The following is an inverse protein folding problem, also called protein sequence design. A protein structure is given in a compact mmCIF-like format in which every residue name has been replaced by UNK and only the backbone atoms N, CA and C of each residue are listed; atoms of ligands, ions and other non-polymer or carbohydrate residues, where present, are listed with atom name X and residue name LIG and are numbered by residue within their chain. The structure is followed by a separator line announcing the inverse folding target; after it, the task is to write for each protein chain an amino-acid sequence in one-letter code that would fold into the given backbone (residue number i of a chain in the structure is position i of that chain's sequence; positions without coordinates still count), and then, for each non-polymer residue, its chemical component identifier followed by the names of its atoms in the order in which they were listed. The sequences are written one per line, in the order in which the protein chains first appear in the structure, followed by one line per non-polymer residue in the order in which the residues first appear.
data_IF_234348615622
#
_entry.id   IF_234348615622
#
_cell.length_a   1.000
_cell.length_b   1.000
_cell.length_c   1.000
_cell.angle_alpha   90.00
_cell.angle_beta   90.00
_cell.angle_gamma   90.00
#
_symmetry.space_group_name_H-M   'P 1'
#
loop_
_entity.id
_entity.type
_entity.pdbx_description
1 polymer ?
#
# COMPACT_ATOMS: atom_id res chain seq x y z
N UNK A 1 41.91 4.32 33.08
CA UNK A 1 41.05 5.22 33.66
C UNK A 1 40.51 5.91 32.28
N UNK A 2 41.74 5.77 30.95
CA UNK A 2 41.21 6.72 29.38
C UNK A 2 40.15 5.95 28.76
N UNK A 3 39.50 4.51 28.85
CA UNK A 3 38.76 3.98 28.28
C UNK A 3 37.56 4.31 28.27
N UNK A 4 37.01 4.87 29.48
CA UNK A 4 35.43 5.15 29.72
C UNK A 4 34.88 6.82 28.94
N UNK A 5 35.67 7.44 28.46
CA UNK A 5 35.76 8.81 28.35
C UNK A 5 35.27 8.64 27.03
N UNK A 6 36.33 8.11 25.97
CA UNK A 6 35.96 7.56 24.45
C UNK A 6 34.45 6.73 24.25
N UNK A 7 34.22 5.70 25.06
CA UNK A 7 32.79 4.91 25.08
C UNK A 7 31.69 5.92 25.27
N UNK A 8 31.80 6.70 26.53
CA UNK A 8 31.02 8.35 26.61
C UNK A 8 30.99 8.84 25.33
N UNK A 9 31.80 9.45 24.37
CA UNK A 9 31.47 10.54 23.56
C UNK A 9 31.07 10.18 22.21
N UNK A 10 31.38 8.36 21.99
CA UNK A 10 30.58 7.80 21.29
C UNK A 10 29.26 7.28 21.33
N UNK A 11 28.85 7.09 22.67
CA UNK A 11 27.36 6.76 22.97
C UNK A 11 26.99 8.55 22.64
N UNK A 12 27.03 9.56 23.27
CA UNK A 12 26.41 10.66 23.13
C UNK A 12 25.93 10.85 21.59
N UNK A 13 27.35 10.93 20.72
CA UNK A 13 26.87 11.04 19.03
C UNK A 13 26.25 10.12 18.80
N UNK A 14 26.29 9.19 19.06
CA UNK A 14 25.04 8.09 18.41
C UNK A 14 23.62 8.36 19.19
N UNK A 15 23.56 8.65 20.24
CA UNK A 15 22.21 9.14 20.69
C UNK A 15 21.11 10.44 20.11
N UNK A 16 22.94 11.65 19.79
CA UNK A 16 22.54 12.66 19.71
C UNK A 16 21.92 12.48 17.55
N UNK A 17 22.80 11.90 16.69
CA UNK A 17 22.30 11.39 15.60
C UNK A 17 20.87 10.61 14.73
N UNK A 18 20.71 9.86 16.54
CA UNK A 18 19.91 9.21 15.59
C UNK A 18 17.95 10.04 16.22
N UNK A 19 18.43 10.91 17.42
CA UNK A 19 17.04 11.71 17.90
C UNK A 19 17.60 12.98 16.41
N UNK A 20 18.48 13.27 15.77
CA UNK A 20 18.33 14.31 14.41
C UNK A 20 17.33 13.66 13.70
N UNK A 21 17.81 12.38 13.43
CA UNK A 21 16.77 11.57 11.90
C UNK A 21 15.34 11.71 12.29
N UNK A 22 15.10 12.11 13.76
CA UNK A 22 13.34 11.85 13.73
C UNK A 22 12.79 13.09 14.13
N UNK A 23 13.59 14.22 14.45
CA UNK A 23 12.95 15.67 14.75
C UNK A 23 12.87 16.22 13.10
N UNK A 24 11.84 16.53 12.90
CA UNK A 24 11.18 17.61 12.02
C UNK A 24 12.17 18.46 11.50
N UNK A 25 12.80 18.96 10.43
CA UNK A 25 13.18 19.94 10.11
C UNK A 25 12.58 21.55 11.02
N UNK A 26 11.83 21.29 11.87
CA UNK A 26 11.49 22.64 12.54
C UNK A 26 12.84 23.24 13.55
N UNK A 27 12.75 22.30 14.28
CA UNK A 27 14.07 22.41 15.45
C UNK A 27 15.13 22.79 15.24
N UNK A 28 16.03 22.69 14.03
CA UNK A 28 17.04 23.07 13.72
C UNK A 28 17.40 24.44 12.95
N UNK A 29 16.34 24.64 12.31
CA UNK A 29 15.36 25.72 12.01
C UNK A 29 15.26 27.20 12.67
N UNK A 30 15.03 26.71 14.18
CA UNK A 30 14.46 27.13 14.81
C UNK A 30 16.13 27.70 16.26
N UNK A 31 16.32 26.74 16.65
CA UNK A 31 18.03 26.50 16.75
C UNK A 31 18.53 27.43 15.95
N UNK A 32 19.15 27.15 14.54
CA UNK A 32 19.80 28.80 13.99
C UNK A 32 19.49 30.03 14.00
N UNK A 33 18.19 29.92 13.83
CA UNK A 33 17.40 31.34 14.16
C UNK A 33 17.79 32.20 15.31
N UNK A 34 17.70 31.33 16.49
CA UNK A 34 18.02 31.62 17.99
C UNK A 34 19.18 32.08 18.13
N UNK A 35 20.54 30.85 17.23
CA UNK A 35 21.89 31.85 17.29
C UNK A 35 22.02 32.41 16.42
N UNK A 36 21.46 33.02 15.02
CA UNK A 36 21.71 33.72 14.94
C UNK A 36 21.43 35.44 15.75
N UNK A 37 19.74 35.35 15.60
CA UNK A 37 19.51 36.51 16.85
C UNK A 37 20.58 36.99 17.44
N UNK A 38 20.98 35.87 18.45
CA UNK A 38 22.12 35.85 19.73
C UNK A 38 23.61 36.25 18.93
N UNK A 39 23.54 36.13 18.14
CA UNK A 39 25.15 36.63 17.01
C UNK A 39 25.26 38.04 17.25
N UNK A 40 23.55 38.36 16.30
CA UNK A 40 23.54 39.54 16.06
C UNK A 40 23.30 40.88 17.13
N UNK A 41 22.62 40.26 18.61
CA UNK A 41 22.37 40.84 19.69
C UNK A 41 24.02 41.05 20.50
N UNK A 42 24.47 40.38 19.95
CA UNK A 42 26.09 40.09 21.03
C UNK A 42 27.04 41.05 20.21
N UNK A 43 26.88 41.32 18.87
CA UNK A 43 27.77 42.33 18.15
C UNK A 43 26.69 43.52 17.69
N UNK A 44 25.65 43.59 18.09
CA UNK A 44 24.85 44.93 17.80
C UNK A 44 25.95 46.14 17.70
N UNK A 45 26.81 46.34 18.39
CA UNK A 45 27.85 47.62 18.71
C UNK A 45 29.00 47.37 17.27
N UNK A 46 29.06 47.23 16.57
CA UNK A 46 29.68 46.61 15.27
C UNK A 46 28.74 46.32 14.06
N UNK A 47 28.09 47.61 13.85
CA UNK A 47 27.49 47.60 12.67
C UNK A 47 27.69 46.89 11.23
N UNK A 48 29.32 47.14 10.83
CA UNK A 48 29.90 46.24 9.41
C UNK A 48 29.60 44.69 10.15
N UNK A 49 30.28 44.14 10.97
CA UNK A 49 30.47 43.06 11.18
C UNK A 49 29.21 42.13 11.21
N UNK A 50 28.38 43.14 11.98
CA UNK A 50 26.69 42.56 11.96
C UNK A 50 26.43 42.31 10.45
N UNK A 51 26.64 42.98 10.15
CA UNK A 51 25.68 43.14 8.54
C UNK A 51 26.59 42.28 7.30
N UNK A 52 27.94 41.85 7.54
CA UNK A 52 28.57 40.59 7.12
C UNK A 52 27.88 39.32 7.34
N UNK A 53 27.71 39.47 9.11
CA UNK A 53 27.53 37.48 9.41
C UNK A 53 25.88 37.73 8.84
N UNK A 54 25.36 38.85 8.81
CA UNK A 54 23.74 38.97 8.50
C UNK A 54 23.70 38.44 6.94
N UNK A 55 24.12 38.91 6.06
CA UNK A 55 24.57 38.44 4.49
C UNK A 55 24.88 37.00 4.31
N UNK A 56 25.76 36.49 5.38
CA UNK A 56 26.12 34.99 5.30
C UNK A 56 25.90 34.19 5.94
N UNK A 57 24.46 34.12 6.56
CA UNK A 57 23.83 33.61 7.48
C UNK A 57 22.69 33.51 6.29
N UNK A 58 22.59 34.59 5.85
CA UNK A 58 21.38 34.39 5.07
C UNK A 58 21.52 34.19 3.51
N UNK A 59 23.11 34.12 2.91
CA UNK A 59 23.38 33.27 2.13
C UNK A 59 23.30 31.77 2.12
N UNK A 60 23.69 31.21 3.55
CA UNK A 60 23.74 29.83 4.35
C UNK A 60 22.35 29.56 4.40
N UNK A 61 21.30 29.96 4.80
CA UNK A 61 19.95 29.69 4.88
C UNK A 61 19.30 29.56 3.66
N UNK A 62 19.20 30.41 2.31
CA UNK A 62 19.31 30.22 0.96
C UNK A 62 19.68 28.89 0.23
N UNK A 63 21.06 28.87 0.68
CA UNK A 63 21.79 27.58 0.15
C UNK A 63 20.87 26.25 0.49
N UNK A 64 21.25 26.33 2.24
CA UNK A 64 20.29 24.89 2.43
C UNK A 64 18.50 25.15 1.89
N UNK A 65 18.17 26.39 1.61
CA UNK A 65 16.90 25.96 1.11
C UNK A 65 16.48 25.79 -0.32
N UNK A 66 17.53 25.58 -1.16
CA UNK A 66 17.99 25.19 -2.35
C UNK A 66 17.87 23.95 -2.03
N UNK A 67 18.88 23.75 -1.44
CA UNK A 67 19.23 22.11 -1.44
C UNK A 67 17.93 21.38 -0.98
N UNK A 68 17.27 21.59 -0.08
CA UNK A 68 15.87 21.13 0.46
C UNK A 68 14.74 21.25 -0.57
N UNK A 69 14.97 22.42 -0.95
CA UNK A 69 13.83 22.23 -3.00
C UNK A 69 14.13 20.95 -3.61
N UNK A 70 15.69 21.51 -3.92
CA UNK A 70 16.32 20.25 -4.67
C UNK A 70 16.08 18.78 -4.49
N UNK A 71 16.10 18.39 -3.27
CA UNK A 71 16.05 17.01 -2.59
C UNK A 71 14.81 16.79 -2.72
N UNK A 72 13.65 17.58 -2.45
CA UNK A 72 12.01 17.48 -2.77
C UNK A 72 12.27 17.09 -3.92
N UNK A 73 12.08 18.20 -5.03
CA UNK A 73 11.97 17.26 -6.35
C UNK A 73 12.51 16.72 -6.82
N UNK A 74 13.94 15.93 -6.48
CA UNK A 74 14.00 14.95 -6.83
C UNK A 74 13.56 13.59 -5.98
N UNK A 75 13.17 14.15 -4.90
CA UNK A 75 12.80 12.79 -4.72
C UNK A 75 11.00 12.70 -5.34
N UNK A 76 10.33 13.57 -5.21
CA UNK A 76 9.10 13.66 -5.99
C UNK A 76 9.11 13.07 -7.37
N UNK A 77 10.29 13.32 -8.27
CA UNK A 77 10.74 12.61 -9.77
C UNK A 77 10.75 11.23 -9.54
N UNK A 78 11.84 10.77 -8.52
CA UNK A 78 11.80 9.26 -8.34
C UNK A 78 10.35 8.83 -7.54
N UNK A 79 9.51 9.40 -6.82
CA UNK A 79 7.77 9.23 -6.68
C UNK A 79 7.32 8.87 -7.98
N UNK A 80 7.24 9.60 -8.73
CA UNK A 80 6.55 9.46 -9.93
C UNK A 80 6.73 8.22 -10.56
N UNK A 81 8.09 7.94 -10.46
CA UNK A 81 8.35 7.07 -11.66
C UNK A 81 7.94 5.42 -10.41
N UNK A 82 8.61 5.54 -9.97
CA UNK A 82 7.79 4.42 -8.58
C UNK A 82 6.42 3.94 -8.65
N UNK A 83 5.56 5.45 -8.22
CA UNK A 83 4.16 5.32 -8.60
C UNK A 83 3.76 4.34 -9.82
N UNK A 84 4.20 4.78 -10.96
CA UNK A 84 3.85 3.74 -11.75
C UNK A 84 3.84 2.45 -12.00
N UNK A 85 5.23 2.17 -11.47
CA UNK A 85 5.38 0.48 -11.49
C UNK A 85 4.39 -0.19 -10.00
N UNK A 86 4.00 0.73 -8.85
CA UNK A 86 3.56 0.21 -7.51
C UNK A 86 1.93 0.03 -8.09
N UNK A 87 1.33 1.07 -8.94
CA UNK A 87 0.22 1.43 -9.38
C UNK A 87 -0.04 0.19 -10.65
N UNK A 88 1.01 -0.60 -11.24
CA UNK A 88 1.12 -1.74 -11.85
C UNK A 88 0.93 -2.74 -11.22
N UNK A 89 1.87 -2.62 -10.13
CA UNK A 89 1.59 -4.24 -9.15
C UNK A 89 0.45 -4.43 -8.39
N UNK A 90 -0.25 -3.53 -8.33
CA UNK A 90 -1.47 -3.15 -7.22
C UNK A 90 -2.58 -3.44 -8.28
N UNK A 91 -2.81 -2.81 -9.67
CA UNK A 91 -3.71 -3.11 -11.00
C UNK A 91 -3.69 -4.89 -11.21
N UNK A 92 -2.27 -5.36 -11.18
CA UNK A 92 -1.90 -6.31 -11.35
C UNK A 92 -2.64 -8.02 -10.55
N UNK A 93 -2.55 -7.43 -9.34
CA UNK A 93 -2.79 -7.80 -8.10
C UNK A 93 -4.02 -8.14 -7.73
N UNK A 94 -5.15 -6.90 -8.27
CA UNK A 94 -5.99 -6.62 -8.09
C UNK A 94 -7.19 -8.04 -9.12
N UNK A 95 -6.54 -7.61 -10.57
CA UNK A 95 -6.61 -8.12 -11.54
C UNK A 95 -6.96 -9.46 -11.47
N UNK A 96 -5.63 -10.09 -10.65
CA UNK A 96 -5.56 -11.21 -10.60
C UNK A 96 -5.97 -12.04 -9.08
N UNK A 97 -6.80 -11.29 -8.12
CA UNK A 97 -7.73 -11.93 -7.10
C UNK A 97 -8.82 -11.97 -7.55
N UNK A 98 -9.68 -10.93 -8.48
CA UNK A 98 -10.76 -11.08 -8.80
C UNK A 98 -11.00 -12.34 -9.76
N UNK A 99 -10.00 -12.50 -11.11
CA UNK A 99 -10.02 -13.81 -11.47
C UNK A 99 -9.96 -15.02 -11.25
N UNK A 100 -9.28 -15.09 -10.00
CA UNK A 100 -9.05 -16.51 -8.84
C UNK A 100 -9.75 -16.53 -8.08
N UNK A 101 -10.99 -15.07 -7.76
CA UNK A 101 -12.24 -15.60 -6.98
C UNK A 101 -13.11 -16.47 -8.03
N UNK A 102 -13.40 -15.79 -9.42
CA UNK A 102 -13.99 -16.10 -10.47
C UNK A 102 -13.94 -17.19 -11.05
N UNK A 103 -12.71 -17.78 -10.91
CA UNK A 103 -12.19 -19.36 -11.79
C UNK A 103 -11.51 -20.26 -10.78
N UNK A 104 -11.23 -20.02 -9.69
CA UNK A 104 -11.16 -20.78 -8.31
C UNK A 104 -11.69 -21.02 -7.55
N UNK A 105 -13.13 -20.20 -6.99
CA UNK A 105 -14.13 -19.71 -6.15
C UNK A 105 -15.41 -20.78 -6.71
N UNK A 106 -15.84 -20.35 -8.02
CA UNK A 106 -16.98 -19.94 -8.23
C UNK A 106 -17.01 -21.44 -9.88
N UNK A 107 -15.81 -21.44 -10.13
CA UNK A 107 -16.05 -22.17 -11.76
C UNK A 107 -16.24 -21.50 -12.57
N UNK A 108 -15.73 -19.85 -13.00
CA UNK A 108 -16.28 -19.20 -13.76
C UNK A 108 -15.92 -19.49 -15.67
N UNK A 109 -17.06 -19.66 -15.99
CA UNK A 109 -16.26 -20.20 -17.44
C UNK A 109 -17.10 -19.45 -18.39
N UNK A 110 -17.28 -18.58 -18.52
CA UNK A 110 -18.47 -17.91 -19.74
C UNK A 110 -18.04 -18.62 -21.05
N UNK A 111 -19.46 -18.79 -21.69
CA UNK A 111 -19.34 -19.29 -23.10
C UNK A 111 -19.00 -17.53 -23.26
N UNK A 112 -17.75 -17.84 -24.60
CA UNK A 112 -17.78 -16.54 -25.45
C UNK A 112 -17.39 -17.38 -26.91
N UNK A 113 -18.31 -16.72 -27.86
CA UNK A 113 -17.66 -16.79 -28.82
C UNK A 113 -16.67 -16.40 -29.42
N UNK A 114 -15.87 -17.36 -30.10
CA UNK A 114 -14.33 -17.93 -30.73
C UNK A 114 -14.30 -17.17 -31.96
N UNK A 115 -15.12 -16.95 -32.79
CA UNK A 115 -14.78 -16.12 -33.73
C UNK A 115 -14.52 -14.46 -33.51
N UNK A 116 -14.64 -13.93 -32.14
CA UNK A 116 -14.51 -12.58 -31.87
C UNK A 116 -12.95 -12.82 -32.23
N UNK A 117 -12.37 -11.11 -32.30
CA UNK A 117 -11.50 -10.47 -32.28
C UNK A 117 -10.85 -10.90 -30.79
N UNK A 118 -9.25 -10.99 -30.57
CA UNK A 118 -8.07 -11.22 -29.68
C UNK A 118 -9.23 -10.20 -28.40
N UNK A 119 -9.19 -8.67 -29.08
CA UNK A 119 -9.36 -7.47 -28.03
C UNK A 119 -10.53 -7.59 -27.73
N UNK A 120 -11.81 -8.04 -28.54
CA UNK A 120 -12.83 -7.94 -28.29
C UNK A 120 -13.98 -8.98 -27.35
N UNK A 121 -12.82 -10.40 -27.63
CA UNK A 121 -13.18 -10.90 -26.50
C UNK A 121 -12.65 -10.99 -25.07
N UNK A 122 -11.63 -10.16 -24.65
CA UNK A 122 -10.92 -10.02 -23.56
C UNK A 122 -11.69 -8.63 -22.82
N UNK A 123 -12.29 -7.72 -23.67
CA UNK A 123 -13.07 -7.07 -23.08
C UNK A 123 -14.34 -7.35 -23.13
N UNK A 124 -14.86 -8.48 -23.50
CA UNK A 124 -16.00 -8.88 -23.52
C UNK A 124 -15.99 -9.99 -21.91
N UNK A 125 -15.02 -10.67 -22.11
CA UNK A 125 -14.60 -11.71 -20.73
C UNK A 125 -14.47 -10.55 -19.50
N UNK A 126 -13.85 -9.56 -19.30
CA UNK A 126 -13.66 -8.45 -18.46
C UNK A 126 -14.98 -8.02 -18.04
N UNK A 127 -15.97 -7.84 -18.81
CA UNK A 127 -17.64 -7.23 -18.88
C UNK A 127 -18.05 -8.40 -18.28
N UNK A 128 -18.30 -10.10 -18.70
CA UNK A 128 -19.04 -11.16 -18.22
C UNK A 128 -18.65 -10.68 -16.35
N UNK A 129 -17.30 -10.96 -16.29
CA UNK A 129 -16.75 -11.04 -15.01
C UNK A 129 -16.69 -10.32 -13.66
N UNK A 130 -17.40 -9.35 -14.60
CA UNK A 130 -17.07 -7.88 -13.90
C UNK A 130 -19.16 -8.42 -13.31
N UNK A 131 -19.78 -8.36 -14.09
CA UNK A 131 -21.42 -8.91 -13.74
C UNK A 131 -21.54 -9.94 -12.96
N UNK A 132 -20.51 -10.80 -13.28
CA UNK A 132 -20.98 -11.68 -12.15
C UNK A 132 -19.87 -11.75 -10.87
N UNK A 133 -19.43 -10.80 -10.71
CA UNK A 133 -18.68 -10.30 -9.61
C UNK A 133 -19.72 -9.57 -9.07
N UNK A 134 -20.38 -8.83 -9.63
CA UNK A 134 -21.48 -7.83 -8.82
C UNK A 134 -22.76 -8.37 -8.39
N UNK A 135 -23.22 -9.57 -9.12
CA UNK A 135 -24.15 -10.57 -8.83
C UNK A 135 -23.85 -10.72 -7.92
N UNK A 136 -22.56 -11.91 -7.40
CA UNK A 136 -22.33 -12.48 -6.24
C UNK A 136 -22.62 -11.66 -5.19
N UNK A 137 -22.10 -10.15 -4.50
CA UNK A 137 -22.09 -9.44 -3.78
C UNK A 137 -23.53 -9.16 -3.45
N UNK A 138 -24.35 -8.97 -4.29
CA UNK A 138 -26.08 -8.87 -3.95
C UNK A 138 -26.49 -10.32 -3.44
N UNK A 139 -26.29 -11.38 -3.54
CA UNK A 139 -26.65 -12.75 -2.80
C UNK A 139 -26.61 -13.30 -1.79
N UNK A 140 -27.49 -13.27 -0.82
CA UNK A 140 -27.77 -13.61 0.20
C UNK A 140 -26.47 -14.51 0.85
N UNK A 141 -25.72 -14.85 1.93
CA UNK A 141 -24.89 -15.15 2.09
C UNK A 141 -24.63 -16.74 2.55
N UNK A 142 -25.95 -17.07 2.79
CA UNK A 142 -26.54 -18.40 2.78
C UNK A 142 -26.18 -19.38 1.29
N UNK A 143 -26.85 -18.55 0.30
CA UNK A 143 -27.04 -19.00 -1.27
C UNK A 143 -25.55 -18.99 -1.98
N UNK A 144 -24.79 -17.74 -0.98
CA UNK A 144 -23.14 -17.96 -1.99
C UNK A 144 -22.46 -18.99 -0.93
N UNK A 145 -22.59 -19.34 -0.01
CA UNK A 145 -22.25 -20.57 0.67
C UNK A 145 -22.32 -21.68 -0.07
N UNK A 146 -23.55 -21.87 -1.05
CA UNK A 146 -24.04 -23.34 -1.65
C UNK A 146 -23.34 -23.17 -2.88
N UNK A 147 -23.01 -21.89 -3.31
CA UNK A 147 -22.35 -21.90 -5.12
C UNK A 147 -20.49 -22.06 -4.84
N UNK A 148 -20.07 -22.23 -3.72
CA UNK A 148 -18.64 -22.29 -3.46
C UNK A 148 -18.58 -23.99 -4.40
N UNK A 149 -17.18 -23.76 -4.94
CA UNK A 149 -16.96 -24.72 -5.41
C UNK A 149 -15.90 -25.47 -4.30
N UNK A 150 -16.01 -26.25 -3.55
CA UNK A 150 -15.52 -27.22 -2.14
C UNK A 150 -14.43 -27.56 -2.24
N UNK A 151 -14.07 -28.04 -3.61
CA UNK A 151 -13.03 -28.78 -3.84
C UNK A 151 -11.50 -27.88 -4.30
N UNK A 152 -12.08 -27.29 -4.98
CA UNK A 152 -11.04 -26.02 -5.11
C UNK A 152 -10.52 -24.68 -4.29
N UNK A 153 -11.23 -24.63 -3.12
CA UNK A 153 -11.46 -23.60 -2.73
C UNK A 153 -11.00 -24.20 -0.78
N UNK A 154 -11.31 -24.71 -0.73
CA UNK A 154 -10.80 -25.70 0.74
C UNK A 154 -9.49 -26.93 0.45
N UNK A 155 -9.17 -26.75 -1.09
CA UNK A 155 -7.60 -27.65 -0.74
C UNK A 155 -6.46 -26.50 -0.21
N UNK A 156 -5.39 -27.89 -0.72
CA UNK A 156 -4.32 -26.91 -0.21
C UNK A 156 -3.73 -25.49 -0.67
N UNK A 157 -4.05 -25.89 -2.13
CA UNK A 157 -3.53 -25.44 -3.41
C UNK A 157 -4.50 -23.63 -3.72
N UNK A 158 -5.99 -23.96 -2.70
CA UNK A 158 -6.56 -22.84 -2.73
C UNK A 158 -6.05 -22.18 -1.51
N UNK A 159 -6.05 -22.53 -0.33
CA UNK A 159 -5.32 -21.71 1.09
C UNK A 159 -3.95 -21.45 0.20
N UNK A 160 -3.20 -21.66 -0.19
CA UNK A 160 -1.74 -21.21 -0.82
C UNK A 160 -1.61 -19.73 -1.74
N UNK A 161 -2.93 -19.98 -2.83
CA UNK A 161 -3.16 -18.92 -3.32
C UNK A 161 -3.58 -17.75 -2.69
N UNK A 162 -4.85 -17.65 -1.86
CA UNK A 162 -5.13 -17.09 -1.03
C UNK A 162 -4.29 -16.33 -0.08
N UNK A 163 -3.31 -16.89 0.44
CA UNK A 163 -2.46 -16.58 1.67
C UNK A 163 -0.87 -15.59 0.49
N UNK A 164 -0.51 -16.17 -0.53
CA UNK A 164 0.37 -15.47 -1.33
C UNK A 164 -0.48 -14.10 -1.69
N UNK A 165 -1.23 -14.01 -2.55
CA UNK A 165 -2.17 -12.82 -2.23
C UNK A 165 -1.90 -11.36 -1.59
N UNK A 166 -2.39 -12.51 -0.03
CA UNK A 166 -2.31 -11.64 1.41
C UNK A 166 -1.24 -11.00 1.37
N UNK A 167 -0.07 -11.79 1.05
CA UNK A 167 1.40 -11.82 1.29
C UNK A 167 2.13 -10.39 0.20
N UNK A 168 1.85 -10.66 -0.90
CA UNK A 168 1.69 -9.74 -1.77
C UNK A 168 1.15 -8.10 -1.81
N UNK A 169 -0.01 -7.87 -0.90
CA UNK A 169 -0.69 -7.01 -0.46
C UNK A 169 0.19 -6.27 0.77
N UNK A 170 0.74 -7.26 1.54
CA UNK A 170 1.66 -7.32 2.70
C UNK A 170 3.24 -6.46 2.11
N UNK A 171 3.76 -6.99 1.43
CA UNK A 171 4.84 -6.49 0.62
C UNK A 171 4.70 -5.04 -0.03
N UNK A 172 3.33 -4.98 -1.23
CA UNK A 172 3.40 -3.56 -1.49
C UNK A 172 3.46 -2.90 0.25
N UNK A 173 2.53 -2.73 1.02
CA UNK A 173 2.41 -2.06 1.69
C UNK A 173 3.78 -1.56 3.06
N UNK A 174 4.76 -2.43 2.91
CA UNK A 174 6.31 -2.71 3.47
C UNK A 174 7.02 -1.49 1.96
N UNK A 175 6.70 -1.42 1.06
CA UNK A 175 7.74 -0.44 0.33
C UNK A 175 8.32 0.98 1.37
N UNK A 176 8.88 1.26 0.70
CA UNK A 176 9.48 2.32 1.48
C UNK A 176 8.95 3.46 1.08
N UNK A 177 8.32 3.68 -0.38
CA UNK A 177 7.57 3.79 -1.03
C UNK A 177 6.21 4.64 -0.51
N UNK A 178 5.59 3.42 0.38
CA UNK A 178 4.14 3.62 0.96
C UNK A 178 3.92 4.21 1.51
N UNK A 179 4.65 5.29 1.91
CA UNK A 179 4.39 6.78 2.68
C UNK A 179 3.73 7.59 2.04
N UNK A 180 3.74 7.85 0.18
CA UNK A 180 3.49 8.65 -0.25
C UNK A 180 1.93 7.87 -1.46
N UNK A 181 1.41 7.00 -0.46
CA UNK A 181 -0.02 6.28 -1.02
C UNK A 181 -0.70 7.42 -0.39
N UNK A 182 -2.13 7.51 -1.14
CA UNK A 182 -3.02 7.82 -0.24
C UNK A 182 -3.85 7.37 0.62
N UNK A 183 -4.03 8.01 1.69
CA UNK A 183 -4.46 6.89 3.03
C UNK A 183 -6.09 5.91 2.89
N UNK A 184 -6.42 6.16 1.70
CA UNK A 184 -7.69 5.53 1.02
C UNK A 184 -7.21 4.45 0.77
N UNK A 185 -6.47 4.33 -0.01
CA UNK A 185 -5.65 3.13 -0.98
C UNK A 185 -4.72 2.33 -0.14
N UNK A 186 -4.16 2.71 0.99
CA UNK A 186 -3.47 2.65 2.29
C UNK A 186 -4.60 1.49 2.66
N UNK A 187 -5.73 1.85 2.82
CA UNK A 187 -6.99 1.35 3.97
C UNK A 187 -7.55 0.02 3.41
N UNK A 188 -7.82 0.71 1.89
CA UNK A 188 -8.70 -0.66 1.09
C UNK A 188 -7.44 -1.60 0.96
N UNK A 189 -5.97 -1.64 0.89
CA UNK A 189 -5.01 -2.60 1.01
C UNK A 189 -4.90 -3.20 1.95
N UNK A 190 -5.17 -2.65 3.36
CA UNK A 190 -4.96 -3.19 4.64
C UNK A 190 -6.31 -4.55 5.13
N UNK A 191 -7.54 -3.60 4.87
CA UNK A 191 -8.35 -3.98 4.70
C UNK A 191 -8.29 -5.20 3.64
N UNK A 192 -8.59 -5.56 2.26
CA UNK A 192 -8.02 -6.72 1.51
C UNK A 192 -7.04 -7.50 2.12
N UNK A 193 -6.07 -7.28 2.60
CA UNK A 193 -5.45 -8.46 3.65
C UNK A 193 -5.89 -8.92 4.62
N UNK A 194 -6.37 -8.49 5.18
CA UNK A 194 -7.25 -9.05 6.58
C UNK A 194 -8.09 -9.98 6.17
N UNK A 195 -9.31 -9.72 4.72
CA UNK A 195 -9.72 -10.86 4.65
C UNK A 195 -9.38 -11.78 3.66
N UNK A 196 -8.10 -11.65 3.21
CA UNK A 196 -7.56 -12.75 2.48
C UNK A 196 -7.34 -13.69 3.21
N UNK A 197 -6.48 -13.20 4.39
CA UNK A 197 -6.28 -14.07 5.99
C UNK A 197 -7.29 -14.60 6.72
N UNK A 198 -8.37 -14.03 7.03
CA UNK A 198 -9.44 -14.46 7.23
C UNK A 198 -9.99 -15.58 6.13
N UNK A 199 -10.22 -15.07 5.41
CA UNK A 199 -10.06 -16.32 4.42
C UNK A 199 -9.45 -17.56 4.49
N UNK A 200 -8.00 -17.77 4.71
CA UNK A 200 -7.29 -18.33 4.99
C UNK A 200 -7.40 -19.28 6.45
N UNK A 201 -8.43 -18.25 7.52
CA UNK A 201 -8.64 -18.90 8.26
C UNK A 201 -10.09 -19.84 8.06
N UNK A 202 -10.85 -19.26 7.50
CA UNK A 202 -11.96 -20.12 6.84
C UNK A 202 -11.74 -21.43 6.49
N UNK A 203 -10.97 -21.48 5.37
CA UNK A 203 -10.45 -22.65 4.56
C UNK A 203 -9.50 -23.61 5.77
N UNK A 204 -8.77 -22.75 6.74
CA UNK A 204 -8.43 -23.39 7.81
C UNK A 204 -9.20 -24.62 8.59
N UNK A 205 -10.40 -23.86 9.13
CA UNK A 205 -11.54 -24.12 10.32
C UNK A 205 -12.23 -24.75 9.26
N UNK A 206 -12.78 -25.36 7.70
CA UNK A 206 -13.42 -26.09 7.32
C UNK A 206 -12.83 -27.50 7.33
N UNK A 207 -11.34 -27.19 6.66
CA UNK A 207 -10.23 -28.55 6.89
C UNK A 207 -10.34 -29.02 8.10
N UNK A 208 -10.24 -28.57 9.54
CA UNK A 208 -10.20 -29.29 11.12
C UNK A 208 -11.29 -30.26 10.88
N UNK A 209 -12.61 -30.02 10.14
CA UNK A 209 -13.07 -31.24 10.40
C UNK A 209 -13.04 -32.33 9.79
N UNK A 210 -12.00 -32.74 9.16
CA UNK A 210 -11.30 -33.95 8.64
C UNK A 210 -10.53 -34.34 9.68
N UNK A 211 -10.13 -33.30 10.79
CA UNK A 211 -9.86 -34.13 11.96
C UNK A 211 -10.47 -34.29 13.23
N UNK A 212 -11.69 -33.40 13.14
CA UNK A 212 -12.50 -33.83 14.19
C UNK A 212 -13.73 -34.61 13.87
N UNK A 213 -13.76 -35.96 13.45
CA UNK A 213 -14.82 -36.76 12.92
C UNK A 213 -16.11 -36.60 13.59
N UNK A 214 -16.37 -36.60 15.22
CA UNK A 214 -17.34 -36.26 15.82
C UNK A 214 -18.20 -34.96 15.34
N UNK A 215 -17.37 -33.82 15.10
CA UNK A 215 -17.64 -32.45 14.96
C UNK A 215 -17.42 -31.85 13.18
N UNK A 216 -17.38 -32.65 12.39
CA UNK A 216 -17.24 -32.56 11.16
C UNK A 216 -18.01 -31.85 10.42
N UNK A 217 -19.26 -32.06 10.07
CA UNK A 217 -20.54 -31.00 9.71
C UNK A 217 -20.50 -29.71 10.12
N UNK A 218 -19.93 -29.51 11.81
CA UNK A 218 -20.12 -27.81 12.50
C UNK A 218 -18.86 -27.15 11.98
N UNK A 219 -17.40 -27.80 12.00
CA UNK A 219 -16.55 -27.32 11.37
C UNK A 219 -16.77 -26.73 9.95
N UNK A 220 -17.41 -27.96 9.15
CA UNK A 220 -17.26 -27.38 7.71
C UNK A 220 -18.21 -26.43 7.03
N UNK A 221 -19.43 -26.54 8.51
CA UNK A 221 -20.66 -25.26 8.05
C UNK A 221 -20.28 -24.25 8.64
N UNK A 222 -19.42 -23.68 9.37
CA UNK A 222 -18.79 -22.73 9.97
C UNK A 222 -17.62 -22.45 9.30
N UNK A 223 -16.81 -23.05 8.25
CA UNK A 223 -16.02 -22.86 7.68
C UNK A 223 -16.54 -21.95 5.98
N UNK A 224 -17.59 -22.87 5.98
CA UNK A 224 -18.33 -22.44 4.88
C UNK A 224 -18.92 -20.95 4.83
N UNK A 225 -19.48 -21.04 6.00
CA UNK A 225 -20.51 -19.67 5.80
C UNK A 225 -19.79 -18.55 6.52
N UNK A 226 -18.19 -18.66 7.34
CA UNK A 226 -17.22 -17.86 7.32
C UNK A 226 -16.65 -17.04 6.10
N UNK A 227 -16.55 -18.26 4.96
CA UNK A 227 -15.58 -18.14 3.82
C UNK A 227 -16.71 -17.40 2.52
N UNK A 228 -17.96 -17.42 2.69
CA UNK A 228 -18.59 -16.69 1.86
C UNK A 228 -18.93 -15.48 2.29
N UNK A 229 -19.07 -15.15 3.66
CA UNK A 229 -19.59 -13.57 4.55
C UNK A 229 -17.89 -12.91 3.41
N UNK A 230 -17.17 -13.34 4.37
CA UNK A 230 -15.62 -13.28 3.88
C UNK A 230 -15.72 -12.71 2.15
N UNK A 231 -15.50 -13.84 1.43
CA UNK A 231 -15.34 -13.23 -0.27
C UNK A 231 -16.25 -12.31 -0.30
N UNK A 232 -17.27 -12.14 0.12
CA UNK A 232 -18.16 -11.12 -0.17
C UNK A 232 -17.69 -9.65 -0.11
N UNK A 233 -16.88 -9.18 1.02
CA UNK A 233 -16.29 -8.34 1.62
C UNK A 233 -14.71 -8.03 0.56
N UNK A 234 -14.18 -8.87 0.18
CA UNK A 234 -13.19 -9.36 -0.95
C UNK A 234 -13.54 -8.61 -2.08
N UNK A 235 -14.54 -8.76 -2.79
CA UNK A 235 -15.53 -8.87 -3.97
C UNK A 235 -16.10 -7.34 -3.97
N UNK A 236 -16.68 -6.54 -2.91
CA UNK A 236 -16.90 -5.70 -2.51
C UNK A 236 -15.56 -4.69 -2.57
N UNK A 237 -14.48 -4.54 -1.77
CA UNK A 237 -13.02 -4.11 -1.94
C UNK A 237 -12.18 -4.15 -3.47
N UNK A 238 -12.27 -5.04 -3.95
CA UNK A 238 -11.74 -5.80 -5.37
C UNK A 238 -12.77 -4.67 -6.29
N UNK A 239 -14.13 -3.98 -5.91
CA UNK A 239 -14.72 -3.33 -7.27
C UNK A 239 -14.77 -2.06 -6.95
N UNK A 240 -14.58 -1.71 -5.14
CA UNK A 240 -13.75 -0.28 -5.22
C UNK A 240 -12.42 0.14 -5.66
N UNK A 241 -11.63 -0.97 -5.77
CA UNK A 241 -10.30 -0.45 -6.21
C UNK A 241 -10.62 -0.45 -7.40
N UNK A 242 -11.77 -1.32 -8.08
CA UNK A 242 -11.69 -1.26 -9.53
C UNK A 242 -12.17 0.33 -10.20
N UNK A 243 -13.21 0.62 -9.09
CA UNK A 243 -13.52 1.70 -9.69
C UNK A 243 -13.34 3.14 -9.64
N UNK A 244 -11.95 3.21 -8.48
CA UNK A 244 -11.08 4.11 -8.16
C UNK A 244 -10.11 4.22 -9.08
N UNK A 245 -9.88 3.07 -10.37
CA UNK A 245 -8.81 3.77 -11.15
C UNK A 245 -7.54 2.79 -10.90
N UNK A 246 -7.88 1.88 -9.52
CA UNK A 246 -6.21 0.72 -9.30
C UNK A 246 -6.65 -0.56 -9.64
N UNK A 247 -7.45 -0.76 -11.06
CA UNK A 247 -7.45 -2.00 -11.62
C UNK A 247 -7.13 -1.99 -13.02
N UNK A 248 -6.67 -0.20 -13.83
CA UNK A 248 -6.50 -0.28 -15.32
C UNK A 248 -4.85 0.22 -14.79
N UNK A 249 -3.76 -1.24 -15.58
CA UNK A 249 -2.45 -0.62 -15.79
C UNK A 249 -2.33 0.72 -16.70
N UNK A 250 -1.24 1.75 -15.64
CA UNK A 250 -1.31 2.82 -16.43
C UNK A 250 -1.09 2.90 -17.55
N UNK A 251 -1.83 3.49 -18.74
CA UNK A 251 -0.71 3.67 -20.26
C UNK A 251 0.82 3.59 -19.60
N UNK A 252 1.38 2.45 -20.32
CA UNK A 252 2.64 2.52 -20.70
C UNK A 252 3.06 3.70 -21.89
N UNK A 253 2.69 4.76 -21.82
CA UNK A 253 3.36 5.89 -23.04
C UNK A 253 2.13 7.10 -22.40
N UNK A 254 2.84 8.38 -22.16
CA UNK A 254 2.66 9.87 -22.61
C UNK A 254 1.20 10.35 -22.32
N UNK A 255 1.05 11.27 -20.78
CA UNK A 255 0.61 12.30 -20.60
C UNK A 255 0.95 13.02 -19.70
N UNK A 256 1.30 14.41 -19.88
CA UNK A 256 1.76 15.32 -18.96
C UNK A 256 0.63 15.49 -17.80
N UNK A 257 0.89 14.85 -17.04
CA UNK A 257 0.66 15.42 -15.80
C UNK A 257 1.12 16.40 -14.98
N UNK A 258 0.12 17.63 -14.49
CA UNK A 258 0.67 19.30 -13.92
C UNK A 258 1.58 19.12 -12.56
N UNK A 259 2.38 19.62 -12.17
CA UNK A 259 3.25 19.56 -11.33
C UNK A 259 2.56 19.96 -9.88
N UNK A 260 1.10 20.22 -10.28
CA UNK A 260 0.13 20.35 -8.95
C UNK A 260 -0.29 18.96 -7.77
N UNK A 261 0.15 18.20 -8.33
CA UNK A 261 -0.75 16.62 -7.64
C UNK A 261 0.71 16.21 -6.60
N UNK A 262 1.18 17.13 -6.37
CA UNK A 262 2.23 16.54 -4.91
C UNK A 262 1.68 16.91 -3.81
N UNK A 263 0.56 16.11 -2.55
CA UNK A 263 0.44 16.60 -1.60
C UNK A 263 1.70 17.21 -0.66
N UNK A 264 2.10 18.60 -0.86
CA UNK A 264 3.02 19.42 -0.11
C UNK A 264 2.38 18.59 1.37
N UNK A 265 2.89 18.41 2.19
CA UNK A 265 2.90 18.14 3.85
C UNK A 265 4.04 19.04 4.18
#
# INVERSE_FOLDING_TARGET
MENKITDSVKTLRNKVSGRLQQTELPFVVYAVVFFTMFVLWRYSEYEELAMDFFVELGGAAFTLFIVDMLLVRSKAKRWKLVRDELNYVIARLVNRTRDGIATRIFNFNPKIDPSLTHEEYFVLLREKRSDFLNELVTLDDKKLAKTINEAELFSDSGYDYFNEKADEIWNILNVKYSDYFHPELVTHLISLHLHLKDLCGNIRQFKKGNRFVDQKETFKNIGRQGAAVTIKKIIELLNILKNEGFSEPPALSSEDFSESDVPLK
#
